data_IF_456515233690
#
_entry.id   IF_456515233690
#
_cell.length_a   1.000
_cell.length_b   1.000
_cell.length_c   1.000
_cell.angle_alpha   90.00
_cell.angle_beta   90.00
_cell.angle_gamma   90.00
#
_symmetry.space_group_name_H-M   'P 1'
#
loop_
_entity.id
_entity.type
_entity.pdbx_description
1 polymer ?
#
# COMPACT_ATOMS: atom_id res chain seq x y z
N UNK A 1 -12.24 -2.88 -26.31
CA UNK A 1 -12.31 -1.46 -25.22
C UNK A 1 -11.39 -2.44 -24.50
N UNK A 2 -9.88 -2.21 -24.24
CA UNK A 2 -9.13 -2.68 -23.74
C UNK A 2 -9.47 -2.28 -21.46
N UNK A 3 -9.93 -2.91 -21.12
CA UNK A 3 -10.16 -2.65 -19.66
C UNK A 3 -9.30 -2.88 -19.12
N UNK A 4 -8.12 -1.84 -19.03
CA UNK A 4 -7.25 -1.60 -18.78
C UNK A 4 -6.92 -1.94 -17.34
N UNK A 5 -6.24 -3.09 -16.63
CA UNK A 5 -5.82 -3.26 -15.13
C UNK A 5 -4.83 -1.68 -14.66
N UNK A 6 -5.41 -0.82 -13.42
CA UNK A 6 -5.08 0.00 -12.93
C UNK A 6 -3.59 0.17 -12.27
N UNK A 7 -3.13 -1.65 -11.84
CA UNK A 7 -2.15 -1.77 -11.77
C UNK A 7 -1.24 -2.88 -12.24
N UNK A 8 -0.07 -1.88 -12.71
CA UNK A 8 1.51 -2.12 -13.50
C UNK A 8 2.01 -3.45 -12.33
N UNK A 9 1.98 -4.59 -12.39
CA UNK A 9 3.25 -5.50 -12.05
C UNK A 9 5.04 -5.31 -12.96
N UNK A 10 5.50 -4.60 -11.89
CA UNK A 10 6.93 -4.66 -11.93
C UNK A 10 8.09 -5.28 -11.41
N UNK A 11 6.97 -5.99 -10.81
CA UNK A 11 8.00 -7.46 -10.61
C UNK A 11 9.35 -7.78 -10.88
N UNK A 12 10.47 -7.85 -10.47
CA UNK A 12 11.99 -8.47 -11.05
C UNK A 12 12.97 -9.34 -10.34
N UNK A 13 13.61 -9.65 -10.76
CA UNK A 13 14.37 -10.59 -10.24
C UNK A 13 14.77 -10.35 -8.22
N UNK A 14 14.64 -8.78 -8.56
CA UNK A 14 15.04 -8.66 -6.81
C UNK A 14 13.76 -8.28 -6.12
N UNK A 15 12.46 -8.82 -6.55
CA UNK A 15 11.55 -8.39 -5.24
C UNK A 15 10.19 -8.47 -6.47
N UNK A 16 9.03 -8.28 -5.42
CA UNK A 16 7.82 -7.70 -5.62
C UNK A 16 7.79 -5.90 -5.72
N UNK A 17 6.93 -5.79 -7.22
CA UNK A 17 6.73 -4.54 -6.79
C UNK A 17 5.40 -3.96 -7.76
N UNK A 18 4.63 -3.22 -7.18
CA UNK A 18 3.09 -3.04 -8.33
C UNK A 18 2.79 -1.95 -7.87
N UNK A 19 2.60 -0.97 -8.95
CA UNK A 19 2.66 0.71 -9.05
C UNK A 19 0.72 0.80 -9.54
N UNK A 20 0.51 1.38 -9.38
CA UNK A 20 -0.94 1.94 -9.20
C UNK A 20 -0.83 3.23 -10.32
N UNK A 21 -1.38 2.50 -11.40
CA UNK A 21 -0.94 3.43 -12.34
C UNK A 21 -2.31 3.21 -13.43
N UNK A 22 -3.29 4.66 -13.33
CA UNK A 22 -4.41 4.50 -13.92
C UNK A 22 -4.74 5.33 -15.25
N UNK A 23 -4.98 4.52 -16.19
CA UNK A 23 -5.30 4.71 -17.62
C UNK A 23 -5.43 6.36 -17.67
N UNK A 24 -4.73 7.03 -18.46
CA UNK A 24 -4.92 8.16 -18.64
C UNK A 24 -6.52 8.49 -19.22
N UNK A 25 -7.26 7.72 -19.60
CA UNK A 25 -8.44 8.09 -19.59
C UNK A 25 -9.32 7.93 -18.84
N UNK A 26 -9.31 7.64 -17.42
CA UNK A 26 -9.81 7.49 -16.38
C UNK A 26 -10.07 8.91 -15.79
N UNK A 27 -11.42 9.28 -15.48
CA UNK A 27 -12.19 10.04 -14.97
C UNK A 27 -11.22 10.53 -13.26
N UNK A 28 -11.36 11.42 -12.72
CA UNK A 28 -11.06 11.89 -11.12
C UNK A 28 -12.29 10.33 -10.34
N UNK A 29 -12.99 10.90 -10.99
CA UNK A 29 -14.11 10.02 -9.64
C UNK A 29 -13.72 8.45 -10.14
N UNK A 30 -13.76 8.57 -11.15
CA UNK A 30 -13.35 6.62 -11.67
C UNK A 30 -11.98 6.58 -10.99
N UNK A 31 -10.74 7.06 -10.62
CA UNK A 31 -9.44 7.12 -9.71
C UNK A 31 -9.99 7.06 -8.37
N UNK A 32 -10.76 7.50 -7.55
CA UNK A 32 -11.17 7.86 -6.38
C UNK A 32 -12.32 6.46 -6.29
N UNK A 33 -13.03 6.57 -6.82
CA UNK A 33 -13.74 4.93 -7.01
C UNK A 33 -12.43 3.74 -6.89
N UNK A 34 -12.05 3.54 -7.74
CA UNK A 34 -10.86 2.91 -7.37
C UNK A 34 -9.77 2.97 -6.35
N UNK A 35 -9.69 3.83 -5.69
CA UNK A 35 -9.17 4.18 -4.32
C UNK A 35 -9.84 3.67 -3.26
N UNK A 36 -10.51 3.99 -3.17
CA UNK A 36 -12.66 3.46 -2.28
C UNK A 36 -12.21 1.79 -2.25
N UNK A 37 -12.16 1.01 -3.16
CA UNK A 37 -12.46 -0.42 -3.52
C UNK A 37 -10.69 -0.78 -3.29
N UNK A 38 -9.47 -0.12 -3.48
CA UNK A 38 -8.61 -0.42 -2.89
C UNK A 38 -8.90 -0.49 -0.80
N UNK A 39 -9.57 0.44 -0.71
CA UNK A 39 -9.74 0.62 1.06
C UNK A 39 -10.66 -0.32 1.46
N UNK A 40 -11.64 -0.91 0.60
CA UNK A 40 -12.28 -1.78 1.60
C UNK A 40 -12.33 -3.19 1.15
N UNK A 41 -11.15 -3.53 0.48
CA UNK A 41 -10.33 -4.61 0.12
C UNK A 41 -8.97 -5.26 1.09
N UNK A 42 -8.74 -3.81 1.86
CA UNK A 42 -8.15 -3.59 2.51
C UNK A 42 -8.37 -4.44 3.93
N UNK A 43 -10.04 -3.49 4.16
CA UNK A 43 -10.46 -3.86 5.17
C UNK A 43 -11.03 -4.85 5.50
N UNK A 44 -11.64 -5.93 4.18
CA UNK A 44 -12.05 -7.06 3.94
C UNK A 44 -10.62 -8.30 4.19
N UNK A 45 -9.77 -7.74 4.02
CA UNK A 45 -8.72 -9.06 4.62
C UNK A 45 -8.18 -8.89 5.96
N UNK A 46 -8.98 -8.45 6.96
CA UNK A 46 -8.55 -8.25 8.26
C UNK A 46 -9.57 -9.61 8.86
N UNK A 47 -10.82 -9.81 7.80
CA UNK A 47 -11.46 -11.13 8.61
C UNK A 47 -10.64 -12.85 7.90
N UNK A 48 -9.89 -12.53 6.74
CA UNK A 48 -8.97 -13.91 6.09
C UNK A 48 -7.62 -14.25 6.98
N UNK A 49 -8.10 -15.55 8.11
CA UNK A 49 -6.40 -15.70 8.41
C UNK A 49 -6.07 -16.57 7.16
N UNK A 50 -4.52 -16.64 6.54
CA UNK A 50 -4.08 -16.43 5.37
C UNK A 50 -4.04 -18.18 5.60
N UNK A 51 -4.82 -18.61 4.64
CA UNK A 51 -4.61 -20.27 4.02
C UNK A 51 -4.12 -19.69 2.90
N UNK A 52 -3.08 -20.16 2.31
CA UNK A 52 -2.55 -20.74 1.48
C UNK A 52 -3.16 -21.19 0.27
N UNK A 53 -3.39 -20.13 -0.70
CA UNK A 53 -4.47 -20.74 -1.77
C UNK A 53 -3.37 -20.22 -2.95
N UNK A 54 -3.23 -20.74 -3.97
CA UNK A 54 -2.55 -21.39 -5.29
C UNK A 54 -2.25 -20.20 -6.32
N UNK A 55 -1.40 -20.53 -7.20
CA UNK A 55 -0.94 -19.58 -8.19
C UNK A 55 -1.99 -19.39 -9.13
N UNK A 56 -2.41 -18.50 -10.32
CA UNK A 56 -2.97 -17.84 -11.48
C UNK A 56 -4.07 -17.22 -11.17
N UNK A 57 -3.74 -15.43 -10.59
CA UNK A 57 -4.91 -14.89 -10.48
C UNK A 57 -4.07 -13.68 -10.59
N UNK A 58 -3.59 -13.41 -11.86
CA UNK A 58 -2.36 -12.18 -12.29
C UNK A 58 -2.92 -10.93 -11.61
N UNK A 59 -1.73 -9.83 -10.92
CA UNK A 59 -1.48 -8.79 -11.34
C UNK A 59 -2.64 -8.06 -9.61
N UNK A 60 -3.74 -8.41 -10.01
CA UNK A 60 -4.99 -8.01 -9.14
C UNK A 60 -4.85 -8.73 -7.67
N UNK A 61 -4.54 -9.48 -7.90
CA UNK A 61 -3.92 -10.41 -5.91
C UNK A 61 -2.80 -10.28 -5.49
N UNK A 62 -1.96 -10.01 -6.56
CA UNK A 62 -0.29 -9.98 -6.28
C UNK A 62 -0.13 -8.55 -5.28
N UNK A 63 -0.27 -7.37 -5.45
CA UNK A 63 -0.24 -6.11 -4.65
C UNK A 63 -0.89 -6.28 -3.54
N UNK A 64 -2.27 -7.11 -3.54
CA UNK A 64 -3.21 -7.31 -2.05
C UNK A 64 -2.50 -8.19 -1.49
N UNK A 65 -1.64 -9.19 -1.49
CA UNK A 65 -0.91 -10.20 -1.12
C UNK A 65 0.05 -9.55 -0.51
N UNK A 66 0.90 -8.66 -0.87
CA UNK A 66 1.79 -7.72 0.09
C UNK A 66 1.05 -6.93 0.93
N UNK A 67 -0.11 -6.33 0.78
CA UNK A 67 -0.72 -5.71 1.37
C UNK A 67 -1.38 -6.43 2.94
N UNK A 68 -1.47 -7.83 2.64
CA UNK A 68 -2.15 -8.57 3.40
C UNK A 68 -0.88 -8.42 4.69
N UNK A 69 0.44 -8.78 4.21
CA UNK A 69 1.38 -8.45 5.02
C UNK A 69 1.67 -7.71 6.03
N UNK A 70 1.13 -6.70 5.89
CA UNK A 70 1.17 -4.70 6.50
C UNK A 70 0.57 -5.76 8.28
N UNK A 71 1.39 -4.95 9.26
CA UNK A 71 0.79 -5.03 10.35
C UNK A 71 -0.45 -4.34 10.70
N UNK A 72 -1.24 -4.75 11.16
CA UNK A 72 -2.90 -4.25 11.72
C UNK A 72 -2.84 -2.63 11.42
N UNK A 73 -1.98 -2.23 12.71
CA UNK A 73 -2.09 -0.79 12.40
C UNK A 73 -1.80 -0.45 11.69
N UNK A 74 -0.94 -0.35 10.52
CA UNK A 74 -0.10 -0.01 9.12
C UNK A 74 -0.87 0.10 8.22
N UNK A 75 -2.24 -0.89 8.61
CA UNK A 75 -3.16 -1.16 7.48
C UNK A 75 -4.51 -0.25 7.50
N UNK A 76 -5.04 0.03 8.77
CA UNK A 76 -5.51 0.50 8.99
C UNK A 76 -5.32 2.06 9.04
N UNK A 77 -4.08 1.82 9.09
CA UNK A 77 -3.79 3.42 8.91
C UNK A 77 -3.75 3.93 7.12
N UNK A 78 -3.71 2.90 5.90
CA UNK A 78 -3.60 3.05 4.87
C UNK A 78 -4.99 3.46 4.51
N UNK A 79 -6.31 2.55 4.76
CA UNK A 79 -7.65 2.80 5.15
C UNK A 79 -7.70 3.57 5.23
N UNK A 80 -7.26 4.53 6.44
CA UNK A 80 -7.73 5.62 6.93
C UNK A 80 -7.23 6.85 5.76
N UNK A 81 -6.26 6.67 5.33
CA UNK A 81 -5.85 7.90 4.11
C UNK A 81 -6.61 7.58 3.16
N UNK A 82 -6.66 6.51 2.43
CA UNK A 82 -7.48 6.43 1.39
C UNK A 82 -9.09 6.79 1.31
N UNK A 83 -9.60 6.91 2.91
CA UNK A 83 -10.88 7.35 2.90
C UNK A 83 -10.68 9.04 3.11
N UNK A 84 -9.36 9.37 3.64
CA UNK A 84 -9.44 10.88 3.84
C UNK A 84 -9.18 11.40 2.16
N UNK A 85 -9.21 10.58 1.37
CA UNK A 85 -8.80 11.30 -0.31
C UNK A 85 -7.24 11.16 -0.70
N UNK A 86 -6.49 10.50 0.00
CA UNK A 86 -5.60 10.27 -0.06
C UNK A 86 -5.21 8.87 -1.44
N UNK A 87 -3.85 8.85 -1.91
CA UNK A 87 -4.24 7.63 -3.19
C UNK A 87 -2.96 6.51 -3.02
N UNK A 88 -2.84 5.59 -3.06
CA UNK A 88 -2.05 4.41 -3.41
C UNK A 88 -1.73 4.91 -4.48
N UNK A 89 0.05 4.81 -4.36
CA UNK A 89 0.69 5.00 -5.85
C UNK A 89 1.42 3.78 -6.10
N UNK A 90 2.36 3.04 -4.99
CA UNK A 90 2.18 1.76 -5.34
C UNK A 90 3.03 0.74 -3.82
N UNK A 91 2.91 -0.58 -3.93
CA UNK A 91 3.41 -1.22 -3.00
C UNK A 91 4.63 -2.35 -3.40
N UNK A 92 5.80 -2.38 -2.80
CA UNK A 92 6.40 -3.48 -2.98
C UNK A 92 7.10 -4.19 -1.96
N UNK A 93 8.12 -5.24 -2.02
CA UNK A 93 9.06 -5.91 -1.26
C UNK A 93 10.60 -6.28 -0.87
N UNK A 94 10.80 -5.03 -2.40
CA UNK A 94 12.19 -5.29 -2.56
C UNK A 94 13.46 -5.36 -1.77
N UNK A 95 13.23 -6.30 -0.90
CA UNK A 95 14.16 -6.17 0.25
C UNK A 95 15.00 -4.57 1.11
N UNK A 96 13.97 -3.82 0.95
CA UNK A 96 13.70 -2.38 1.54
C UNK A 96 13.42 -2.36 2.54
N UNK A 97 13.23 -1.29 4.07
CA UNK A 97 14.19 -1.22 4.55
C UNK A 97 14.98 -2.23 5.27
N UNK A 98 14.62 -3.75 5.06
CA UNK A 98 14.92 -4.77 5.30
C UNK A 98 14.80 -6.17 4.86
N UNK A 99 14.94 -7.29 4.91
CA UNK A 99 14.20 -8.57 4.38
C UNK A 99 13.19 -8.69 5.31
N UNK A 100 11.64 -9.11 4.12
CA UNK A 100 10.46 -9.48 4.67
C UNK A 100 9.80 -7.96 4.67
N UNK A 101 10.56 -6.30 4.48
CA UNK A 101 9.60 -5.41 4.13
C UNK A 101 8.89 -5.69 3.32
N UNK A 102 7.72 -4.99 3.45
CA UNK A 102 7.01 -4.42 2.41
C UNK A 102 6.42 -2.69 2.71
N UNK A 103 6.79 -1.88 1.89
CA UNK A 103 6.60 -0.63 1.41
C UNK A 103 5.56 -0.09 0.59
N UNK A 104 4.82 0.71 0.95
CA UNK A 104 3.89 1.72 0.39
C UNK A 104 3.91 3.11 0.01
N UNK A 105 3.96 2.92 -1.19
CA UNK A 105 4.06 4.73 -1.35
C UNK A 105 2.70 4.93 -1.90
N UNK A 106 2.66 6.10 -0.80
CA UNK A 106 1.22 7.29 -0.73
C UNK A 106 1.56 8.68 -1.74
N UNK A 107 0.58 8.99 -2.64
CA UNK A 107 0.68 10.18 -3.10
C UNK A 107 0.87 11.64 -3.03
N UNK A 108 -0.18 11.64 -1.39
CA UNK A 108 -0.01 12.59 -0.90
C UNK A 108 0.28 12.68 0.73
N UNK A 109 0.86 13.59 1.29
CA UNK A 109 1.38 14.05 2.51
C UNK A 109 -0.04 13.27 3.33
N UNK A 110 0.55 12.25 4.93
CA UNK A 110 -0.29 11.82 5.84
C UNK A 110 -1.40 12.63 6.86
N UNK A 111 -2.35 12.54 6.78
CA UNK A 111 -3.25 13.47 7.29
C UNK A 111 -4.38 12.98 8.40
N UNK A 112 -4.88 12.03 8.24
CA UNK A 112 -5.71 10.79 9.32
C UNK A 112 -4.62 10.49 9.77
N UNK A 113 -3.91 9.63 9.21
CA UNK A 113 -2.63 8.83 10.30
C UNK A 113 -1.69 9.56 11.09
N UNK A 114 -1.76 11.26 10.73
CA UNK A 114 -0.62 12.06 10.96
C UNK A 114 -0.91 12.40 12.74
N UNK A 115 -2.58 12.86 12.26
CA UNK A 115 -3.19 13.11 13.71
C UNK A 115 -3.53 12.43 15.13
N UNK A 116 -3.54 11.13 14.51
CA UNK A 116 -4.08 10.10 15.01
C UNK A 116 -3.60 8.41 14.38
N UNK A 117 -2.13 8.25 14.36
CA UNK A 117 -1.82 6.67 14.61
C UNK A 117 -2.49 5.71 15.07
N UNK A 118 -2.80 4.47 14.36
CA UNK A 118 -3.04 3.76 14.96
C UNK A 118 -2.41 2.79 15.54
N UNK A 119 -2.80 2.51 16.83
CA UNK A 119 -1.64 1.77 17.93
C UNK A 119 -0.41 0.47 16.96
N UNK A 120 0.61 0.76 17.63
CA UNK A 120 2.04 0.37 17.17
C UNK A 120 2.06 0.94 15.89
N UNK A 121 1.88 2.12 15.27
CA UNK A 121 1.80 2.90 14.13
C UNK A 121 2.63 4.25 14.85
N UNK A 122 3.94 4.39 14.40
CA UNK A 122 4.45 5.23 14.21
C UNK A 122 4.28 6.47 13.33
N UNK A 123 3.99 7.94 12.97
CA UNK A 123 4.46 8.89 12.05
C UNK A 123 5.83 9.80 12.27
N UNK A 124 6.29 10.12 11.38
CA UNK A 124 7.65 10.75 11.33
C UNK A 124 7.80 11.92 10.05
N UNK A 125 7.89 12.88 10.72
CA UNK A 125 8.55 13.81 9.04
C UNK A 125 9.82 13.41 9.20
N UNK A 126 9.93 13.22 7.88
CA UNK A 126 11.65 13.51 7.27
C UNK A 126 11.89 14.37 6.39
N UNK A 127 11.37 14.87 5.26
CA UNK A 127 12.08 15.65 4.66
C UNK A 127 13.02 15.63 3.75
N UNK A 128 13.38 14.53 3.29
CA UNK A 128 14.54 14.30 2.67
C UNK A 128 13.92 13.98 1.05
N UNK A 129 14.22 14.94 0.27
CA UNK A 129 14.05 15.14 -0.88
C UNK A 129 14.55 13.80 -1.82
N UNK A 130 15.44 13.68 -1.59
CA UNK A 130 16.12 11.89 -2.12
C UNK A 130 15.02 10.30 -1.66
N UNK A 131 14.43 10.80 -0.39
CA UNK A 131 14.21 9.64 0.07
C UNK A 131 12.02 9.68 0.31
N UNK A 132 11.68 10.68 1.22
CA UNK A 132 10.13 10.61 1.47
C UNK A 132 10.38 12.01 2.35
N UNK A 133 9.00 12.74 1.91
CA UNK A 133 8.66 13.75 2.95
C UNK A 133 8.18 13.17 4.60
N UNK A 134 7.54 12.26 4.48
CA UNK A 134 6.97 11.62 6.03
C UNK A 134 6.68 9.71 5.49
N UNK A 135 6.77 9.30 6.70
CA UNK A 135 6.94 8.36 6.82
C UNK A 135 5.86 7.42 8.05
N UNK A 136 5.13 6.51 7.91
CA UNK A 136 4.61 5.61 8.67
C UNK A 136 5.37 4.56 8.72
N UNK A 137 5.23 3.83 9.68
CA UNK A 137 6.26 2.65 10.51
C UNK A 137 5.46 1.96 11.30
N UNK A 138 5.99 0.41 11.19
CA UNK A 138 5.70 -0.71 12.36
C UNK A 138 6.14 -1.95 12.06
N UNK A 139 6.38 -2.55 13.31
CA UNK A 139 7.13 -3.34 13.63
C UNK A 139 6.45 -4.57 13.66
N UNK A 140 7.03 -5.74 13.29
CA UNK A 140 6.34 -7.19 13.52
C UNK A 140 7.48 -7.82 13.43
N UNK A 141 8.01 -8.15 15.03
CA UNK A 141 9.68 -8.73 15.44
C UNK A 141 10.21 -8.11 14.75
N UNK A 142 11.14 -8.47 14.08
CA UNK A 142 12.68 -7.74 13.78
C UNK A 142 12.45 -7.34 12.13
N UNK A 143 10.99 -7.22 11.78
CA UNK A 143 10.67 -6.81 10.42
C UNK A 143 10.02 -5.53 10.46
N UNK A 144 10.51 -4.24 9.74
CA UNK A 144 9.91 -3.00 9.33
C UNK A 144 9.43 -2.90 7.93
N UNK A 145 7.97 -2.67 8.55
CA UNK A 145 7.06 -1.77 7.32
C UNK A 145 6.60 -0.37 7.41
N UNK A 146 6.49 0.30 5.74
CA UNK A 146 6.69 1.05 5.99
C UNK A 146 5.55 1.87 4.86
N UNK A 147 5.07 2.87 5.00
CA UNK A 147 4.17 3.91 4.06
C UNK A 147 4.89 5.12 4.12
N UNK A 148 5.30 5.71 2.83
CA UNK A 148 6.18 7.04 2.39
C UNK A 148 5.11 7.61 1.56
N UNK A 149 5.24 8.86 1.48
CA UNK A 149 4.83 10.49 0.88
C UNK A 149 6.09 10.77 0.17
#
# INVERSE_FOLDING_TARGET
MTNGSAWIDNSGGGGLQYDFHPPGDWTNDRIMAEQAAIAALLEASEDTEATEADDDGMAAAGWLRLATRLPMGLRAALVAELRAGNRLAGIGSAGWPGEGSVVVNMRERFTAARYAPPPGVIWRELNDPQYAREELSAKAGSVEFLAIT
#
